data_IF_542978572948
#
_entry.id   IF_542978572948
#
_cell.length_a   1.000
_cell.length_b   1.000
_cell.length_c   1.000
_cell.angle_alpha   90.00
_cell.angle_beta   90.00
_cell.angle_gamma   90.00
#
_symmetry.space_group_name_H-M   'P 1'
#
loop_
_entity.id
_entity.type
_entity.pdbx_description
1 polymer ?
#
# COMPACT_ATOMS: atom_id res chain seq x y z
N UNK A 1 -42.22 -41.43 -25.85
CA UNK A 1 -42.57 -40.33 -25.37
C UNK A 1 -43.49 -39.40 -26.35
N UNK A 2 -44.43 -38.21 -25.78
CA UNK A 2 -45.23 -37.27 -26.39
C UNK A 2 -43.54 -36.61 -26.91
N UNK A 3 -43.46 -35.67 -27.96
CA UNK A 3 -42.60 -34.71 -28.63
C UNK A 3 -42.81 -33.52 -27.41
N UNK A 4 -43.77 -33.49 -26.79
CA UNK A 4 -43.93 -32.10 -25.68
C UNK A 4 -43.47 -32.37 -24.55
N UNK A 5 -43.69 -33.39 -24.29
CA UNK A 5 -42.80 -34.13 -22.86
C UNK A 5 -41.00 -33.87 -23.33
N UNK A 6 -40.90 -34.40 -24.32
CA UNK A 6 -39.34 -34.37 -24.27
C UNK A 6 -38.68 -33.11 -24.44
N UNK A 7 -39.31 -31.83 -24.96
CA UNK A 7 -38.92 -31.08 -25.28
C UNK A 7 -39.35 -29.78 -23.54
N UNK A 8 -40.55 -30.05 -22.97
CA UNK A 8 -40.22 -29.82 -22.02
C UNK A 8 -39.01 -30.18 -20.70
N UNK A 9 -38.74 -31.39 -21.26
CA UNK A 9 -37.63 -31.86 -20.46
C UNK A 9 -36.47 -31.39 -20.63
N UNK A 10 -35.99 -31.30 -21.63
CA UNK A 10 -34.86 -30.31 -22.41
C UNK A 10 -34.75 -29.21 -21.91
N UNK A 11 -35.82 -28.04 -21.55
CA UNK A 11 -36.20 -27.08 -21.17
C UNK A 11 -35.60 -26.67 -19.56
N UNK A 12 -36.59 -27.88 -18.67
CA UNK A 12 -35.91 -28.39 -17.57
C UNK A 12 -34.59 -28.54 -17.51
N UNK A 13 -33.61 -28.99 -18.25
CA UNK A 13 -32.32 -29.32 -18.44
C UNK A 13 -31.71 -28.13 -18.38
N UNK A 14 -32.11 -27.17 -19.51
CA UNK A 14 -31.61 -25.50 -19.73
C UNK A 14 -31.81 -24.80 -18.52
N UNK A 15 -33.06 -24.89 -17.70
CA UNK A 15 -33.08 -24.39 -16.62
C UNK A 15 -32.19 -24.90 -15.56
N UNK A 16 -32.03 -25.63 -15.40
CA UNK A 16 -31.25 -26.67 -14.52
C UNK A 16 -29.98 -25.88 -14.25
N UNK A 17 -29.02 -25.98 -15.73
CA UNK A 17 -28.32 -25.09 -16.19
C UNK A 17 -27.84 -23.35 -15.64
N UNK A 18 -28.85 -22.99 -16.23
CA UNK A 18 -29.07 -21.83 -15.65
C UNK A 18 -28.66 -21.17 -14.66
N UNK A 19 -29.22 -22.36 -13.49
CA UNK A 19 -29.36 -21.66 -11.95
C UNK A 19 -28.08 -22.05 -11.64
N UNK A 20 -26.93 -23.06 -11.70
CA UNK A 20 -25.41 -23.06 -11.86
C UNK A 20 -24.78 -21.56 -12.36
N UNK A 21 -24.95 -21.69 -13.53
CA UNK A 21 -24.22 -20.54 -14.27
C UNK A 21 -24.79 -18.92 -13.72
N UNK A 22 -26.16 -18.11 -13.23
CA UNK A 22 -26.35 -17.68 -12.87
C UNK A 22 -25.23 -17.32 -11.22
N UNK A 23 -25.44 -18.64 -10.51
CA UNK A 23 -24.66 -18.70 -8.89
C UNK A 23 -23.02 -18.38 -9.44
N UNK A 24 -22.47 -18.85 -10.58
CA UNK A 24 -21.11 -18.91 -10.70
C UNK A 24 -20.81 -17.27 -10.87
N UNK A 25 -21.45 -16.82 -11.55
CA UNK A 25 -21.31 -15.20 -11.80
C UNK A 25 -21.63 -14.35 -10.72
N UNK A 26 -22.96 -14.92 -9.90
CA UNK A 26 -23.12 -13.84 -8.54
C UNK A 26 -22.44 -14.22 -7.47
N UNK A 27 -21.65 -15.44 -7.39
CA UNK A 27 -21.13 -15.46 -6.34
C UNK A 27 -19.03 -14.52 -6.60
N UNK A 28 -18.75 -14.81 -7.47
CA UNK A 28 -17.72 -14.30 -8.55
C UNK A 28 -17.57 -12.71 -8.24
N UNK A 29 -18.52 -12.14 -8.46
CA UNK A 29 -18.90 -10.68 -8.85
C UNK A 29 -19.47 -10.09 -6.84
N UNK A 30 -19.36 -10.76 -6.08
CA UNK A 30 -19.70 -10.17 -4.64
C UNK A 30 -18.01 -9.90 -4.08
N UNK A 31 -18.03 -8.60 -3.82
CA UNK A 31 -16.74 -7.70 -2.88
C UNK A 31 -16.84 -8.90 -1.62
N UNK A 32 -15.48 -8.63 -0.95
CA UNK A 32 -15.11 -9.10 0.45
C UNK A 32 -15.96 -8.37 1.75
N UNK A 33 -16.17 -7.02 1.56
CA UNK A 33 -16.72 -6.27 2.83
C UNK A 33 -18.62 -6.73 2.41
N UNK A 34 -19.11 -7.20 1.24
CA UNK A 34 -19.98 -7.47 0.98
C UNK A 34 -20.73 -8.67 1.49
N UNK A 35 -18.99 -9.89 1.32
CA UNK A 35 -19.82 -11.01 2.27
C UNK A 35 -19.23 -11.41 3.52
N UNK A 36 -18.79 -10.13 4.28
CA UNK A 36 -18.63 -10.02 5.28
C UNK A 36 -19.52 -9.37 6.18
N UNK A 37 -20.50 -8.82 5.51
CA UNK A 37 -22.05 -8.13 5.75
C UNK A 37 -22.74 -8.96 5.75
N UNK A 38 -22.86 -9.77 4.96
CA UNK A 38 -23.67 -10.94 4.74
C UNK A 38 -23.30 -11.82 5.75
N UNK A 39 -22.49 -12.25 6.34
CA UNK A 39 -21.86 -13.08 7.39
C UNK A 39 -22.62 -12.84 8.67
N UNK A 40 -22.85 -11.72 9.18
CA UNK A 40 -23.27 -11.10 10.31
C UNK A 40 -24.88 -10.87 9.68
N UNK A 41 -25.71 -10.42 9.07
CA UNK A 41 -27.08 -10.69 8.89
C UNK A 41 -28.05 -11.74 9.20
N UNK A 42 -27.40 -12.96 8.56
CA UNK A 42 -28.09 -13.96 9.08
C UNK A 42 -27.98 -15.57 8.37
N UNK A 43 -28.14 -16.47 8.80
CA UNK A 43 -27.69 -17.98 8.62
C UNK A 43 -27.42 -18.43 7.13
N UNK A 44 -28.41 -17.96 6.21
CA UNK A 44 -28.29 -17.82 4.88
C UNK A 44 -26.88 -16.83 4.20
N UNK A 45 -26.65 -16.26 4.82
CA UNK A 45 -25.63 -14.77 3.97
C UNK A 45 -24.40 -15.84 4.70
N UNK A 46 -24.13 -16.14 5.88
CA UNK A 46 -23.24 -16.89 6.55
C UNK A 46 -22.88 -17.66 5.74
N UNK A 47 -23.98 -18.87 4.72
CA UNK A 47 -23.70 -19.85 4.01
C UNK A 47 -22.99 -19.16 2.31
N UNK A 48 -23.77 -18.25 2.32
CA UNK A 48 -22.74 -17.75 0.97
C UNK A 48 -21.65 -17.12 0.81
N UNK A 49 -21.35 -16.77 2.11
CA UNK A 49 -19.74 -15.79 2.73
C UNK A 49 -18.99 -17.01 2.85
N UNK A 50 -19.10 -18.16 3.64
CA UNK A 50 -18.24 -19.73 3.57
C UNK A 50 -18.21 -20.27 1.92
N UNK A 51 -19.37 -20.47 1.18
CA UNK A 51 -19.54 -20.79 -0.17
C UNK A 51 -18.08 -20.27 -0.85
N UNK A 52 -18.39 -18.71 -1.01
CA UNK A 52 -17.90 -17.59 -1.19
C UNK A 52 -16.08 -17.38 -1.76
N UNK A 53 -15.86 -17.76 -0.41
CA UNK A 53 -14.59 -17.41 0.16
C UNK A 53 -13.53 -19.51 0.23
N UNK A 54 -14.03 -20.47 -0.69
CA UNK A 54 -13.63 -21.40 -0.95
C UNK A 54 -13.79 -21.65 -2.56
N UNK A 55 -13.56 -20.84 -3.38
CA UNK A 55 -13.24 -20.56 -4.83
C UNK A 55 -13.44 -21.93 -5.34
N UNK A 56 -12.26 -22.54 -4.73
CA UNK A 56 -11.54 -24.08 -5.64
C UNK A 56 -12.64 -24.82 -5.42
N UNK A 57 -13.21 -25.44 -4.36
CA UNK A 57 -14.71 -26.21 -4.10
C UNK A 57 -15.67 -25.58 -4.90
N UNK A 58 -15.95 -24.16 -4.89
CA UNK A 58 -17.36 -24.08 -5.37
C UNK A 58 -17.53 -23.86 -6.78
N UNK A 59 -16.26 -23.47 -7.56
CA UNK A 59 -16.17 -23.17 -8.79
C UNK A 59 -15.94 -24.50 -9.40
N UNK A 60 -15.49 -25.70 -8.96
CA UNK A 60 -15.57 -26.77 -8.88
C UNK A 60 -16.85 -27.16 -9.61
N UNK A 61 -17.60 -26.88 -8.11
CA UNK A 61 -19.10 -27.51 -8.39
C UNK A 61 -19.59 -26.90 -9.30
N UNK A 62 -19.86 -25.62 -9.44
CA UNK A 62 -20.73 -24.90 -10.18
C UNK A 62 -20.42 -25.30 -11.68
N UNK A 63 -19.23 -25.53 -12.12
CA UNK A 63 -19.19 -25.83 -13.16
C UNK A 63 -19.60 -27.33 -13.88
N UNK A 64 -19.06 -27.91 -12.97
CA UNK A 64 -19.70 -29.83 -13.12
C UNK A 64 -21.45 -29.40 -13.38
N UNK A 65 -22.09 -28.53 -12.66
CA UNK A 65 -23.55 -28.40 -12.43
C UNK A 65 -23.67 -27.68 -13.89
N UNK A 66 -23.37 -27.14 -14.59
CA UNK A 66 -22.98 -26.21 -15.98
C UNK A 66 -23.00 -27.15 -16.80
N UNK A 67 -21.76 -27.62 -16.75
CA UNK A 67 -21.51 -28.70 -17.93
C UNK A 67 -22.34 -30.09 -18.35
N UNK A 68 -22.63 -30.49 -16.86
CA UNK A 68 -23.46 -31.93 -16.85
C UNK A 68 -24.71 -31.62 -17.61
N UNK A 69 -25.24 -30.10 -17.09
CA UNK A 69 -26.67 -29.83 -17.87
C UNK A 69 -26.39 -29.48 -19.07
N UNK A 70 -25.55 -28.91 -19.67
CA UNK A 70 -24.99 -28.68 -21.24
C UNK A 70 -25.61 -30.02 -21.75
N UNK A 71 -24.77 -30.99 -21.28
CA UNK A 71 -24.50 -31.71 -22.23
C UNK A 71 -26.27 -33.10 -22.15
N UNK A 72 -26.64 -33.31 -21.12
CA UNK A 72 -27.83 -33.47 -20.64
C UNK A 72 -28.89 -33.06 -21.65
N UNK A 73 -29.02 -32.04 -21.84
CA UNK A 73 -29.47 -31.36 -23.10
C UNK A 73 -29.47 -31.17 -24.28
N UNK A 74 -28.26 -31.33 -24.89
CA UNK A 74 -27.47 -31.22 -26.06
C UNK A 74 -28.03 -33.09 -26.21
N UNK A 75 -27.13 -33.99 -25.58
CA UNK A 75 -27.22 -35.21 -25.86
C UNK A 75 -28.55 -35.82 -25.98
N UNK A 76 -29.40 -35.53 -24.80
CA UNK A 76 -31.03 -35.95 -24.42
C UNK A 76 -31.81 -35.33 -25.75
N UNK A 77 -31.85 -33.59 -26.16
CA UNK A 77 -32.23 -33.34 -26.87
C UNK A 77 -32.07 -33.51 -28.39
N UNK A 78 -30.97 -34.33 -28.88
CA UNK A 78 -31.21 -34.85 -30.25
C UNK A 78 -31.18 -35.82 -30.10
N UNK A 79 -31.34 -36.83 -29.43
CA UNK A 79 -31.56 -38.27 -28.97
C UNK A 79 -33.40 -38.22 -29.28
N UNK A 80 -33.98 -37.07 -28.84
CA UNK A 80 -35.56 -37.00 -28.18
C UNK A 80 -36.16 -36.38 -29.42
N UNK A 81 -35.43 -35.61 -29.89
CA UNK A 81 -36.02 -34.55 -31.17
C UNK A 81 -35.96 -35.58 -32.83
N UNK A 82 -34.56 -35.79 -32.75
CA UNK A 82 -34.00 -36.56 -34.14
C UNK A 82 -35.09 -37.58 -34.54
N UNK A 83 -35.50 -38.64 -34.05
CA UNK A 83 -36.42 -39.26 -34.37
C UNK A 83 -37.43 -38.81 -35.29
N UNK A 84 -38.03 -37.61 -34.40
CA UNK A 84 -39.40 -37.09 -34.65
C UNK A 84 -38.87 -35.78 -36.34
N UNK A 85 -37.73 -35.54 -36.52
CA UNK A 85 -37.27 -34.60 -37.61
C UNK A 85 -36.82 -35.51 -38.93
N UNK A 86 -35.89 -36.79 -38.42
CA UNK A 86 -35.45 -37.37 -39.74
C UNK A 86 -36.72 -37.95 -40.73
N UNK A 87 -37.71 -38.19 -40.54
CA UNK A 87 -38.75 -38.20 -41.48
C UNK A 87 -38.84 -37.84 -41.87
N UNK A 88 -38.87 -36.21 -41.92
CA UNK A 88 -39.17 -35.11 -42.66
C UNK A 88 -38.41 -34.50 -43.11
N UNK A 89 -37.08 -34.59 -42.82
CA UNK A 89 -35.62 -34.17 -43.68
C UNK A 89 -35.64 -35.60 -45.00
N UNK A 90 -36.18 -36.74 -44.36
CA UNK A 90 -36.67 -37.76 -45.56
C UNK A 90 -37.47 -37.41 -46.84
N UNK A 91 -38.48 -36.43 -46.18
CA UNK A 91 -39.46 -36.59 -47.32
C UNK A 91 -39.36 -35.05 -48.28
N UNK A 92 -38.43 -34.41 -48.15
CA UNK A 92 -37.38 -33.47 -48.92
C UNK A 92 -36.83 -33.69 -50.02
N UNK A 93 -36.16 -35.21 -50.00
CA UNK A 93 -35.53 -36.29 -51.17
C UNK A 93 -34.46 -36.48 -50.42
N UNK A 94 -33.63 -36.31 -49.26
CA UNK A 94 -32.33 -36.46 -48.91
C UNK A 94 -32.19 -37.51 -48.60
N UNK A 95 -31.15 -38.59 -49.20
CA UNK A 95 -30.99 -39.45 -49.31
C UNK A 95 -30.71 -40.43 -47.80
N UNK A 96 -31.27 -41.75 -47.71
CA UNK A 96 -31.29 -41.76 -46.02
C UNK A 96 -29.78 -42.19 -45.47
N UNK A 97 -28.78 -42.62 -46.07
CA UNK A 97 -27.76 -42.64 -45.21
C UNK A 97 -27.04 -41.41 -44.91
N UNK A 98 -27.82 -39.77 -45.26
CA UNK A 98 -27.40 -38.55 -45.08
C UNK A 98 -28.44 -37.73 -44.27
N UNK A 99 -29.49 -38.03 -44.49
CA UNK A 99 -30.60 -37.83 -43.63
C UNK A 99 -30.10 -37.83 -42.11
N UNK A 100 -29.82 -39.07 -41.26
CA UNK A 100 -29.54 -39.15 -39.83
C UNK A 100 -28.53 -38.23 -39.78
N UNK A 101 -27.35 -38.24 -40.20
CA UNK A 101 -26.10 -37.46 -40.08
C UNK A 101 -26.45 -36.07 -39.98
N UNK A 102 -27.16 -35.54 -40.90
CA UNK A 102 -27.09 -34.26 -40.92
C UNK A 102 -28.46 -33.59 -39.77
N UNK A 103 -29.23 -34.86 -40.11
CA UNK A 103 -30.38 -33.96 -38.71
C UNK A 103 -29.87 -33.94 -37.51
N UNK A 104 -29.04 -34.71 -37.02
CA UNK A 104 -28.32 -34.61 -36.07
C UNK A 104 -26.85 -33.72 -35.59
N UNK A 105 -26.28 -33.84 -36.48
CA UNK A 105 -25.44 -32.23 -36.27
C UNK A 105 -26.04 -30.29 -36.12
N UNK A 106 -27.22 -30.69 -37.30
CA UNK A 106 -27.99 -29.29 -37.45
C UNK A 106 -28.77 -29.47 -36.24
N UNK A 107 -29.55 -30.34 -35.53
CA UNK A 107 -30.23 -30.26 -34.38
C UNK A 107 -29.13 -30.05 -32.97
N UNK A 108 -28.23 -30.48 -33.17
CA UNK A 108 -27.00 -30.18 -31.93
C UNK A 108 -26.35 -29.17 -31.96
N UNK A 109 -26.27 -28.54 -33.17
CA UNK A 109 -26.12 -26.97 -33.42
C UNK A 109 -27.15 -25.86 -32.63
N UNK A 110 -28.38 -26.48 -33.22
CA UNK A 110 -29.57 -25.49 -32.79
C UNK A 110 -29.75 -25.48 -31.40
N UNK A 111 -29.51 -26.66 -30.66
CA UNK A 111 -30.16 -27.08 -29.43
C UNK A 111 -29.00 -26.65 -28.35
N UNK A 112 -27.21 -26.58 -29.02
CA UNK A 112 -26.83 -25.83 -28.06
C UNK A 112 -26.07 -24.44 -28.03
N UNK A 113 -27.13 -23.81 -29.32
CA UNK A 113 -27.04 -22.51 -29.21
C UNK A 113 -27.84 -22.16 -28.20
N UNK A 114 -29.23 -22.49 -27.76
CA UNK A 114 -30.51 -22.50 -26.94
C UNK A 114 -29.64 -22.71 -26.02
N UNK A 115 -28.76 -23.63 -25.21
CA UNK A 115 -28.22 -24.29 -24.58
C UNK A 115 -27.24 -23.19 -24.03
N UNK A 116 -26.10 -22.69 -25.07
CA UNK A 116 -25.41 -21.22 -24.52
C UNK A 116 -26.19 -20.04 -24.46
N UNK A 117 -27.25 -19.65 -24.80
CA UNK A 117 -28.00 -18.21 -24.85
C UNK A 117 -28.57 -18.60 -23.22
N UNK A 118 -29.81 -19.79 -22.89
CA UNK A 118 -30.65 -20.08 -22.25
C UNK A 118 -29.92 -20.18 -20.94
N UNK A 119 -28.99 -21.05 -21.11
CA UNK A 119 -28.76 -21.67 -19.87
C UNK A 119 -27.48 -21.10 -19.49
N UNK A 120 -27.02 -20.18 -19.85
CA UNK A 120 -25.30 -19.86 -19.58
C UNK A 120 -25.76 -18.28 -20.00
N UNK A 121 -25.47 -17.50 -21.08
CA UNK A 121 -25.25 -16.42 -21.41
C UNK A 121 -26.74 -15.37 -20.33
N UNK A 122 -27.70 -15.55 -20.46
CA UNK A 122 -28.61 -14.96 -20.27
C UNK A 122 -28.96 -14.56 -18.46
N UNK A 123 -28.37 -15.73 -17.73
CA UNK A 123 -28.76 -15.80 -16.53
C UNK A 123 -27.30 -15.31 -16.05
N UNK A 124 -26.38 -15.16 -16.46
CA UNK A 124 -24.65 -14.58 -16.17
C UNK A 124 -25.31 -13.24 -16.18
N UNK A 125 -25.55 -12.72 -17.72
CA UNK A 125 -25.98 -11.16 -17.10
C UNK A 125 -27.10 -10.45 -16.31
N UNK A 126 -28.09 -11.71 -15.82
CA UNK A 126 -29.08 -11.28 -14.96
C UNK A 126 -28.36 -11.39 -13.44
N UNK A 127 -27.40 -12.19 -13.04
CA UNK A 127 -26.82 -12.60 -11.89
C UNK A 127 -25.60 -11.12 -11.55
N UNK A 128 -25.08 -10.66 -12.56
CA UNK A 128 -24.17 -9.23 -13.14
C UNK A 128 -25.07 -8.20 -12.23
N UNK A 129 -26.35 -8.05 -12.01
CA UNK A 129 -27.19 -7.17 -11.77
C UNK A 129 -27.33 -7.27 -10.69
N UNK A 130 -27.41 -8.43 -9.96
CA UNK A 130 -28.13 -8.69 -8.84
C UNK A 130 -27.62 -9.87 -8.11
N UNK A 131 -26.15 -9.71 -8.05
CA UNK A 131 -25.44 -10.67 -7.38
C UNK A 131 -25.83 -11.36 -6.29
N UNK A 132 -26.51 -10.65 -5.15
CA UNK A 132 -26.68 -10.72 -3.58
C UNK A 132 -28.16 -11.11 -3.54
N UNK A 133 -28.51 -11.14 -3.93
CA UNK A 133 -30.26 -12.00 -4.31
C UNK A 133 -30.05 -13.17 -4.69
N UNK A 134 -29.46 -12.99 -5.89
CA UNK A 134 -29.36 -14.62 -6.80
C UNK A 134 -28.17 -15.77 -5.65
N UNK A 135 -27.32 -15.15 -5.09
CA UNK A 135 -26.50 -15.94 -4.44
C UNK A 135 -27.32 -16.63 -3.24
N UNK A 136 -27.86 -15.66 -2.61
CA UNK A 136 -28.75 -16.11 -1.43
C UNK A 136 -30.12 -16.90 -1.76
N UNK A 137 -30.58 -17.07 -2.84
CA UNK A 137 -31.32 -17.65 -3.21
C UNK A 137 -30.96 -19.18 -3.78
N UNK A 138 -30.24 -19.18 -4.56
CA UNK A 138 -29.65 -20.38 -5.41
C UNK A 138 -28.55 -21.13 -3.96
N UNK A 139 -27.50 -20.29 -2.95
CA UNK A 139 -26.89 -21.06 -2.53
C UNK A 139 -27.23 -22.78 -1.73
N UNK A 140 -28.40 -22.25 -1.00
CA UNK A 140 -28.71 -24.04 -0.45
C UNK A 140 -28.80 -24.74 -1.62
N UNK A 141 -29.38 -24.74 -2.50
CA UNK A 141 -29.51 -26.03 -3.56
C UNK A 141 -27.98 -26.35 -4.02
N UNK A 142 -26.88 -25.27 -4.31
CA UNK A 142 -25.90 -25.27 -4.99
C UNK A 142 -24.81 -26.64 -3.68
N UNK A 143 -25.56 -26.09 -2.32
CA UNK A 143 -24.71 -26.98 -1.35
C UNK A 143 -25.45 -28.36 -1.06
N UNK A 144 -26.14 -28.59 -1.18
CA UNK A 144 -26.73 -29.94 -1.17
C UNK A 144 -26.07 -30.49 -2.56
N UNK A 145 -25.89 -29.98 -3.70
CA UNK A 145 -25.20 -30.33 -4.97
C UNK A 145 -23.98 -30.76 -4.97
N UNK A 146 -23.36 -29.53 -3.97
CA UNK A 146 -21.28 -30.21 -3.80
C UNK A 146 -21.35 -31.33 -3.06
N UNK A 147 -22.46 -31.52 -1.44
CA UNK A 147 -22.02 -32.69 -0.84
C UNK A 147 -22.54 -34.05 -1.77
N UNK A 148 -23.29 -33.86 -2.69
CA UNK A 148 -23.41 -35.12 -3.31
C UNK A 148 -22.06 -34.96 -4.43
N UNK A 149 -21.99 -33.84 -5.09
CA UNK A 149 -20.41 -34.37 -5.73
C UNK A 149 -19.19 -34.21 -5.30
N UNK A 150 -19.32 -34.06 -4.11
CA UNK A 150 -18.13 -34.44 -3.32
C UNK A 150 -16.75 -35.14 -3.17
N UNK A 151 -17.28 -37.00 -4.18
CA UNK A 151 -16.17 -37.36 -4.29
C UNK A 151 -15.43 -37.38 -5.51
N UNK A 152 -16.52 -36.71 -6.48
CA UNK A 152 -16.03 -36.21 -7.85
C UNK A 152 -15.10 -34.95 -7.73
N UNK A 153 -15.47 -34.16 -6.99
CA UNK A 153 -14.99 -32.29 -6.72
C UNK A 153 -13.36 -32.62 -6.21
N UNK A 154 -13.29 -34.17 -5.47
CA UNK A 154 -11.88 -34.42 -4.13
C UNK A 154 -11.10 -34.91 -5.63
N UNK A 155 -11.63 -35.81 -6.68
CA UNK A 155 -10.92 -36.48 -7.61
C UNK A 155 -10.55 -35.73 -8.61
N UNK A 156 -11.05 -34.37 -8.93
CA UNK A 156 -10.71 -33.57 -9.91
C UNK A 156 -9.83 -32.56 -9.40
N UNK A 157 -9.93 -31.76 -8.39
CA UNK A 157 -9.12 -31.03 -7.92
C UNK A 157 -7.43 -32.03 -7.33
N UNK A 158 -7.87 -33.55 -7.02
CA UNK A 158 -6.28 -33.97 -6.61
C UNK A 158 -5.77 -34.11 -8.09
N UNK A 159 -6.54 -34.08 -9.17
CA UNK A 159 -5.87 -34.54 -10.41
C UNK A 159 -5.27 -33.06 -11.14
N UNK A 160 -6.30 -31.63 -10.86
CA UNK A 160 -5.81 -30.53 -11.00
C UNK A 160 -4.43 -29.99 -10.27
N UNK A 161 -4.27 -30.58 -9.21
CA UNK A 161 -2.98 -29.71 -8.06
C UNK A 161 -2.15 -31.01 -8.57
N UNK A 162 -2.20 -31.90 -9.13
CA UNK A 162 -1.04 -32.80 -9.75
C UNK A 162 -0.71 -32.38 -10.80
N UNK A 163 -1.33 -31.33 -12.01
CA UNK A 163 -1.22 -30.89 -13.27
C UNK A 163 -0.59 -29.81 -12.92
N UNK A 164 -0.72 -28.57 -12.04
CA UNK A 164 -0.36 -27.30 -11.31
C UNK A 164 1.34 -27.96 -11.05
N UNK A 165 1.11 -28.94 -10.13
CA UNK A 165 2.67 -28.95 -9.67
C UNK A 165 3.70 -29.89 -10.54
N UNK A 166 3.03 -30.38 -12.11
CA UNK A 166 3.89 -30.71 -13.01
C UNK A 166 4.42 -29.71 -13.59
N UNK A 167 3.35 -28.64 -14.14
CA UNK A 167 3.86 -27.46 -14.76
C UNK A 167 5.22 -26.46 -13.74
N UNK A 168 5.50 -26.96 -12.37
CA UNK A 168 6.14 -26.12 -11.60
C UNK A 168 5.46 -24.65 -10.78
N UNK A 169 3.75 -25.33 -10.76
CA UNK A 169 3.34 -24.38 -10.05
C UNK A 169 2.47 -24.34 -8.42
N UNK A 170 2.45 -23.77 -7.88
CA UNK A 170 2.09 -23.65 -6.32
C UNK A 170 0.21 -23.84 -6.02
N UNK A 171 -0.09 -24.64 -6.02
CA UNK A 171 -1.80 -25.25 -5.99
C UNK A 171 -2.43 -24.58 -5.06
N UNK A 172 -1.71 -24.15 -3.90
CA UNK A 172 -1.80 -22.87 -2.43
C UNK A 172 -1.76 -22.02 -2.71
N UNK A 173 -0.95 -21.08 -3.49
CA UNK A 173 -0.48 -19.58 -3.52
C UNK A 173 -1.67 -19.16 -3.40
N UNK A 174 -1.56 -18.23 -2.45
CA UNK A 174 -2.71 -17.22 -2.03
C UNK A 174 -2.60 -15.84 -2.96
N UNK A 175 -3.44 -14.83 -3.22
CA UNK A 175 -3.26 -13.67 -3.92
C UNK A 175 -2.17 -13.01 -2.67
N UNK A 176 -1.16 -12.24 -2.87
CA UNK A 176 0.00 -11.76 -2.17
C UNK A 176 -0.87 -10.53 -1.54
N UNK A 177 -0.75 -10.35 -0.02
CA UNK A 177 -0.78 -9.20 0.81
C UNK A 177 -0.78 -7.61 -0.63
N UNK A 178 -1.22 -6.53 -0.46
CA UNK A 178 -0.69 -5.94 -1.47
C UNK A 178 0.24 -5.28 -0.87
N UNK A 179 1.16 -4.64 -1.53
CA UNK A 179 2.22 -3.89 -1.53
C UNK A 179 2.00 -2.45 -1.07
N UNK A 180 2.63 -1.80 -0.41
CA UNK A 180 2.59 -0.53 -0.26
C UNK A 180 3.03 0.48 -1.48
N UNK A 181 3.47 -0.24 -2.79
CA UNK A 181 3.72 0.34 -3.74
C UNK A 181 2.51 0.57 -4.97
N UNK A 182 1.93 -0.91 -4.55
CA UNK A 182 -0.17 -0.99 -5.05
C UNK A 182 -0.80 -0.18 -3.87
N UNK A 183 -0.68 -0.06 -3.02
CA UNK A 183 -1.63 0.84 -2.23
C UNK A 183 -1.33 2.58 -2.77
N UNK A 184 0.05 2.89 -3.11
CA UNK A 184 0.12 4.39 -3.30
C UNK A 184 -0.77 4.35 -5.07
N UNK A 185 -0.13 3.64 -5.76
CA UNK A 185 -0.60 3.68 -7.10
C UNK A 185 -2.63 3.37 -6.81
N UNK A 186 -3.00 3.16 -5.96
CA UNK A 186 -4.15 3.08 -5.82
C UNK A 186 -4.84 4.32 -5.71
N UNK A 187 -4.27 4.80 -4.52
CA UNK A 187 -4.31 6.38 -4.36
C UNK A 187 -4.07 7.60 -5.09
N UNK A 188 -3.14 7.18 -5.65
CA UNK A 188 -2.95 8.14 -6.82
C UNK A 188 -3.73 8.27 -7.99
N UNK A 189 -3.89 7.00 -8.20
CA UNK A 189 -4.91 6.68 -9.45
C UNK A 189 -6.61 7.21 -9.09
N UNK A 190 -6.91 7.56 -7.87
CA UNK A 190 -8.33 7.61 -7.30
C UNK A 190 -8.57 9.05 -7.25
N UNK A 191 -8.82 9.83 -8.77
CA UNK A 191 -9.89 10.70 -8.95
C UNK A 191 -10.85 11.53 -7.82
N UNK A 192 -11.33 10.15 -7.09
CA UNK A 192 -12.62 11.33 -5.82
C UNK A 192 -11.03 12.17 -4.87
N UNK A 193 -9.76 11.65 -4.48
CA UNK A 193 -9.40 12.34 -3.68
C UNK A 193 -8.44 13.68 -4.77
N UNK A 194 -8.62 14.83 -3.75
CA UNK A 194 -8.19 15.95 -3.79
C UNK A 194 -6.44 15.97 -3.86
N UNK A 195 -5.85 16.88 -4.95
CA UNK A 195 -4.53 16.57 -4.78
C UNK A 195 -3.49 16.87 -3.60
N UNK A 196 -3.94 18.14 -2.51
CA UNK A 196 -3.60 17.68 -1.22
C UNK A 196 -3.69 16.62 -0.33
N UNK A 197 -4.74 16.50 -0.44
CA UNK A 197 -5.14 14.31 -0.06
C UNK A 197 -4.22 13.63 -0.77
N UNK A 198 -3.91 13.61 -1.82
CA UNK A 198 -3.38 12.86 -1.93
C UNK A 198 -1.90 13.09 -1.80
N UNK A 199 -1.04 13.93 -1.67
CA UNK A 199 0.35 14.33 -1.12
C UNK A 199 0.06 14.27 0.34
N UNK A 200 -0.52 14.14 0.93
CA UNK A 200 -0.59 14.13 2.77
C UNK A 200 -0.65 12.47 2.65
N UNK A 201 -1.49 11.87 1.67
CA UNK A 201 -1.36 10.19 2.05
C UNK A 201 0.40 9.32 1.71
N UNK A 202 1.13 10.23 0.68
CA UNK A 202 2.09 9.49 0.05
C UNK A 202 2.86 10.24 1.13
N UNK A 203 2.73 11.58 2.11
CA UNK A 203 3.98 11.51 3.23
C UNK A 203 3.67 10.47 4.22
N UNK A 204 2.68 10.06 4.55
CA UNK A 204 1.93 8.93 5.69
C UNK A 204 2.83 8.18 5.11
N UNK A 205 2.97 7.61 3.77
CA UNK A 205 3.93 6.56 3.32
C UNK A 205 5.41 6.13 3.58
N UNK A 206 5.59 7.51 2.94
CA UNK A 206 7.11 8.20 3.47
C UNK A 206 7.35 8.10 5.13
N UNK A 207 6.51 8.68 6.06
CA UNK A 207 6.60 8.89 7.46
C UNK A 207 6.67 7.07 8.25
N UNK A 208 6.34 6.26 7.11
CA UNK A 208 5.76 4.76 7.55
C UNK A 208 7.09 4.21 7.62
N UNK A 209 8.34 5.26 6.89
CA UNK A 209 9.49 4.25 6.54
C UNK A 209 10.88 5.03 7.00
N UNK A 210 10.51 6.25 7.30
CA UNK A 210 11.27 7.26 7.97
C UNK A 210 11.56 6.85 9.17
N UNK A 211 12.77 6.95 10.01
CA UNK A 211 13.57 7.12 10.86
C UNK A 211 13.66 8.61 11.77
N UNK A 212 13.57 8.77 13.44
CA UNK A 212 14.01 9.56 14.02
C UNK A 212 15.39 10.35 13.73
N UNK A 213 16.51 9.68 13.18
CA UNK A 213 17.47 10.45 12.68
C UNK A 213 17.49 11.26 11.77
N UNK A 214 16.58 10.71 10.38
CA UNK A 214 16.33 11.64 9.53
C UNK A 214 15.62 12.97 9.55
N UNK A 215 14.77 13.43 10.74
CA UNK A 215 14.28 14.23 10.83
C UNK A 215 14.69 15.01 12.00
N UNK A 216 15.91 14.64 13.12
CA UNK A 216 16.26 15.47 14.12
C UNK A 216 17.04 16.37 13.62
N UNK A 217 17.10 17.71 14.76
CA UNK A 217 17.94 18.30 14.24
C UNK A 217 19.03 17.95 15.21
N UNK A 218 20.43 17.84 14.20
CA UNK A 218 21.70 17.54 14.59
C UNK A 218 22.22 18.04 15.64
N UNK A 219 23.14 17.39 16.48
CA UNK A 219 23.21 18.45 17.74
C UNK A 219 24.11 20.01 17.94
N UNK A 220 24.95 19.91 16.57
CA UNK A 220 25.62 20.57 16.39
C UNK A 220 24.86 21.74 15.76
N UNK A 221 23.57 21.60 15.54
CA UNK A 221 22.74 23.16 15.27
C UNK A 221 21.29 23.25 16.39
N UNK A 222 22.04 22.40 17.79
CA UNK A 222 21.30 23.00 18.70
C UNK A 222 21.63 23.52 19.58
N UNK A 223 20.50 24.71 20.38
CA UNK A 223 20.93 25.48 21.05
C UNK A 223 20.72 25.08 22.54
N UNK A 224 21.82 24.20 23.01
CA UNK A 224 21.86 23.76 24.73
C UNK A 224 22.11 25.49 25.84
N UNK A 225 21.57 25.07 26.94
CA UNK A 225 21.33 25.68 28.21
C UNK A 225 21.83 25.00 29.26
N UNK A 226 23.21 25.20 30.00
CA UNK A 226 23.86 24.93 30.34
C UNK A 226 22.80 24.45 32.10
N UNK A 227 22.78 23.60 32.29
CA UNK A 227 22.12 23.46 33.71
C UNK A 227 22.76 24.25 34.82
N UNK A 228 23.92 24.31 35.29
CA UNK A 228 24.85 25.15 36.20
C UNK A 228 24.39 26.53 35.78
N UNK A 229 24.00 27.70 34.83
CA UNK A 229 23.70 28.60 34.81
C UNK A 229 22.88 29.24 35.85
N UNK A 230 22.57 30.55 36.25
CA UNK A 230 21.83 31.27 37.15
C UNK A 230 20.85 31.49 36.30
N UNK A 231 19.68 31.43 36.65
CA UNK A 231 17.94 31.43 36.28
C UNK A 231 17.95 33.42 35.36
N UNK A 232 18.56 34.13 36.10
CA UNK A 232 19.37 35.45 35.58
C UNK A 232 19.77 35.44 34.18
N UNK A 233 20.83 35.23 33.96
CA UNK A 233 21.77 34.50 32.70
C UNK A 233 21.62 33.74 31.98
N UNK A 234 20.36 32.79 32.24
CA UNK A 234 19.73 32.15 31.03
C UNK A 234 18.46 32.97 30.47
N UNK A 235 17.43 33.56 31.44
CA UNK A 235 16.80 34.73 31.23
C UNK A 235 17.20 35.72 29.80
N UNK A 236 18.36 35.99 29.91
CA UNK A 236 19.36 37.08 29.14
C UNK A 236 19.46 36.56 27.84
N UNK A 237 20.18 35.00 28.23
CA UNK A 237 20.63 34.48 26.71
C UNK A 237 19.06 34.27 25.61
N UNK A 238 18.60 33.56 26.36
CA UNK A 238 17.38 33.05 25.64
C UNK A 238 16.09 33.99 24.67
N UNK A 239 16.41 35.56 25.66
CA UNK A 239 15.74 36.66 24.73
C UNK A 239 16.30 37.04 23.55
N UNK A 240 17.33 36.29 23.19
CA UNK A 240 18.24 36.70 21.55
C UNK A 240 18.16 35.94 21.04
N UNK A 241 17.16 34.29 21.50
CA UNK A 241 16.52 33.65 20.73
C UNK A 241 15.81 33.02 20.17
N UNK A 242 15.46 32.37 19.11
CA UNK A 242 13.67 32.48 18.60
C UNK A 242 12.82 31.06 19.21
N UNK A 243 13.53 30.55 20.19
CA UNK A 243 13.07 29.19 20.43
C UNK A 243 12.12 28.99 21.61
N UNK A 244 11.28 28.15 21.71
CA UNK A 244 10.00 28.19 23.06
C UNK A 244 10.60 27.32 23.76
N UNK A 245 11.98 26.08 23.95
CA UNK A 245 12.10 25.70 24.61
C UNK A 245 13.90 25.18 24.42
N UNK A 246 14.54 24.84 25.15
CA UNK A 246 15.99 24.55 25.17
C UNK A 246 16.34 23.19 26.07
N UNK A 247 17.22 22.09 25.34
CA UNK A 247 17.45 21.15 25.85
C UNK A 247 18.82 21.42 27.14
N UNK A 248 18.78 21.08 28.03
CA UNK A 248 19.38 21.42 29.21
C UNK A 248 21.09 20.22 29.37
N UNK A 249 21.77 20.74 29.46
CA UNK A 249 23.02 19.65 29.59
C UNK A 249 23.54 20.15 31.17
N UNK A 250 23.83 18.77 32.02
CA UNK A 250 24.29 18.49 33.35
C UNK A 250 25.97 18.72 33.17
N UNK A 251 26.49 17.71 33.47
CA UNK A 251 28.02 17.84 33.63
C UNK A 251 28.71 17.94 32.45
N UNK A 252 28.21 17.67 31.52
CA UNK A 252 28.84 17.51 29.97
C UNK A 252 28.36 18.03 28.80
N UNK A 253 28.29 18.03 27.48
CA UNK A 253 27.75 18.24 26.44
C UNK A 253 26.85 16.40 26.45
N UNK A 254 27.18 15.60 26.46
CA UNK A 254 26.50 14.66 26.51
C UNK A 254 25.66 14.18 27.60
N UNK A 255 25.55 14.69 28.61
CA UNK A 255 24.73 14.26 30.12
C UNK A 255 23.72 15.56 29.88
N UNK A 256 22.33 14.86 28.62
CA UNK A 256 21.30 16.10 28.65
C UNK A 256 19.94 15.63 29.59
N UNK A 257 19.93 16.84 30.29
CA UNK A 257 19.27 16.39 31.78
C UNK A 257 17.83 16.27 31.58
N UNK A 258 17.24 17.30 30.53
CA UNK A 258 15.87 16.93 29.88
C UNK A 258 16.00 18.61 29.21
N UNK A 259 15.12 19.46 29.34
CA UNK A 259 14.32 20.62 28.92
C UNK A 259 13.82 21.58 29.36
N UNK A 260 14.10 22.92 29.01
CA UNK A 260 13.86 24.13 29.99
C UNK A 260 12.46 24.62 28.84
N UNK A 261 11.23 25.02 29.55
CA UNK A 261 10.83 25.89 28.54
C UNK A 261 10.94 27.60 29.02
N UNK A 262 10.90 28.50 28.15
CA UNK A 262 11.45 30.02 28.11
C UNK A 262 10.26 30.04 29.61
N UNK A 263 8.81 29.23 29.51
CA UNK A 263 7.90 30.39 30.92
C UNK A 263 8.64 29.93 31.90
N UNK A 264 9.19 28.40 32.18
CA UNK A 264 9.71 28.16 33.12
C UNK A 264 10.71 29.51 33.71
N UNK A 265 11.66 30.02 33.08
CA UNK A 265 13.05 30.53 32.99
C UNK A 265 12.31 32.28 33.66
N UNK A 266 11.17 32.73 33.10
CA UNK A 266 10.26 34.04 33.41
C UNK A 266 9.81 34.00 34.49
N UNK A 267 8.86 32.78 34.73
CA UNK A 267 8.08 32.96 35.48
C UNK A 267 8.19 31.79 36.81
N UNK A 268 9.17 31.74 37.34
CA UNK A 268 10.14 31.01 38.40
C UNK A 268 9.00 30.30 39.80
N UNK A 269 8.24 29.47 39.66
CA UNK A 269 7.18 28.77 40.32
C UNK A 269 8.18 28.70 41.48
N UNK A 270 8.89 28.21 42.12
CA UNK A 270 9.99 27.91 43.53
C UNK A 270 10.76 28.63 43.86
N UNK A 271 10.37 29.24 44.70
CA UNK A 271 11.37 30.95 45.50
C UNK A 271 12.89 30.19 45.68
N UNK A 272 12.92 29.01 45.30
CA UNK A 272 14.42 28.22 46.11
C UNK A 272 14.99 27.48 44.91
N UNK A 273 14.42 27.84 43.70
CA UNK A 273 15.17 27.41 42.32
C UNK A 273 16.53 28.43 41.96
N UNK A 274 18.04 28.28 41.82
CA UNK A 274 18.39 28.98 41.15
C UNK A 274 19.37 29.05 40.53
N UNK A 275 19.51 27.89 39.73
CA UNK A 275 19.78 27.63 38.74
C UNK A 275 19.55 26.99 37.48
N UNK A 276 19.12 26.88 36.16
CA UNK A 276 18.25 26.31 34.82
C UNK A 276 18.02 24.47 35.50
N UNK A 277 18.76 23.73 36.07
CA UNK A 277 18.55 22.41 36.43
C UNK A 277 17.70 22.37 37.39
N UNK A 278 17.22 23.43 38.08
CA UNK A 278 16.01 23.44 39.38
C UNK A 278 14.92 23.46 38.45
N UNK A 279 14.80 24.21 37.38
CA UNK A 279 13.62 24.23 36.74
C UNK A 279 13.14 23.35 35.26
N UNK A 280 14.27 22.86 35.46
CA UNK A 280 14.12 21.62 34.19
C UNK A 280 13.12 20.28 34.34
N UNK A 281 12.78 20.47 33.54
CA UNK A 281 11.45 19.34 32.97
C UNK A 281 12.18 17.85 32.51
N UNK A 282 11.82 16.99 33.13
CA UNK A 282 12.07 15.33 32.92
C UNK A 282 12.04 15.58 30.82
N UNK A 283 13.55 15.40 30.69
CA UNK A 283 12.89 14.99 29.19
C UNK A 283 13.21 13.06 28.86
N UNK A 284 12.59 13.09 27.35
CA UNK A 284 12.57 11.21 26.94
C UNK A 284 14.21 10.88 25.72
N UNK A 285 14.33 10.03 26.14
CA UNK A 285 15.33 9.99 24.86
C UNK A 285 15.09 8.72 23.70
N UNK A 286 15.15 8.87 22.56
CA UNK A 286 14.43 8.20 21.69
C UNK A 286 15.99 7.49 20.73
N UNK A 287 16.40 6.36 20.44
CA UNK A 287 17.40 5.64 19.27
C UNK A 287 17.04 6.76 18.12
N UNK A 288 18.07 7.12 17.82
CA UNK A 288 18.16 7.48 15.90
C UNK A 288 17.30 6.27 15.22
N UNK A 289 17.59 5.49 15.37
CA UNK A 289 16.84 4.15 14.64
C UNK A 289 15.37 3.81 14.87
N UNK A 290 14.42 4.94 15.76
CA UNK A 290 13.41 4.53 15.94
C UNK A 290 12.81 4.98 14.59
N UNK A 291 11.49 4.41 14.34
CA UNK A 291 10.52 4.33 12.96
C UNK A 291 9.84 6.04 14.20
N UNK A 292 9.54 6.69 13.00
CA UNK A 292 9.07 7.99 13.47
C UNK A 292 7.41 8.29 13.46
N UNK A 293 6.41 7.52 13.17
CA UNK A 293 4.91 7.34 13.72
C UNK A 293 4.96 6.63 14.73
N UNK A 294 5.79 5.58 15.23
CA UNK A 294 5.60 4.52 16.95
C UNK A 294 6.30 6.04 17.69
N UNK A 295 7.50 6.50 17.53
CA UNK A 295 8.09 7.60 18.32
C UNK A 295 7.05 8.54 18.76
N UNK A 296 6.69 9.21 17.06
CA UNK A 296 5.23 10.33 17.19
C UNK A 296 4.03 10.24 18.28
N UNK A 297 3.91 8.96 18.00
CA UNK A 297 2.25 8.10 18.97
C UNK A 297 2.60 8.30 20.28
N UNK A 298 4.00 8.15 21.23
CA UNK A 298 4.17 7.91 22.09
C UNK A 298 4.83 9.26 22.86
N UNK A 299 5.10 10.39 22.08
CA UNK A 299 5.31 11.69 22.40
C UNK A 299 4.33 12.40 22.45
N UNK A 300 3.26 12.24 21.14
CA UNK A 300 1.66 12.75 21.78
C UNK A 300 1.09 11.93 22.93
N UNK A 301 1.34 10.96 23.19
CA UNK A 301 0.46 10.20 24.81
C UNK A 301 1.26 10.63 25.87
N UNK A 302 2.14 10.98 26.09
CA UNK A 302 3.03 11.89 26.91
C UNK A 302 2.72 12.90 27.07
N UNK A 303 2.32 13.62 26.13
CA UNK A 303 2.45 15.14 26.06
C UNK A 303 3.68 15.77 25.82
N UNK A 304 4.49 14.81 25.67
CA UNK A 304 6.29 15.57 25.13
C UNK A 304 6.55 16.31 23.96
N UNK A 305 6.84 17.48 23.71
CA UNK A 305 7.09 17.96 23.22
C UNK A 305 8.68 18.10 22.35
N UNK A 306 9.15 17.49 23.28
CA UNK A 306 11.03 17.68 22.73
C UNK A 306 11.46 16.10 23.64
N UNK A 307 12.05 15.55 22.72
CA UNK A 307 12.87 14.62 22.68
C UNK A 307 14.53 14.26 22.36
N UNK A 308 15.53 13.95 23.32
CA UNK A 308 16.97 13.87 23.01
C UNK A 308 16.91 12.45 21.96
N UNK A 309 18.03 12.83 21.22
CA UNK A 309 18.00 11.62 20.48
C UNK A 309 19.34 10.85 20.82
N UNK A 310 20.05 9.67 20.95
CA UNK A 310 21.03 9.22 21.50
C UNK A 310 21.65 8.31 20.33
N UNK A 311 22.80 8.13 20.41
CA UNK A 311 23.73 7.33 19.41
C UNK A 311 23.06 5.61 20.41
N UNK A 312 24.36 4.99 19.84
CA UNK A 312 24.37 3.48 20.37
C UNK A 312 25.56 3.50 22.17
N UNK A 313 25.83 4.44 21.51
CA UNK A 313 26.99 4.61 22.91
C UNK A 313 26.71 5.37 23.75
N UNK A 314 25.24 5.94 23.64
CA UNK A 314 24.88 6.74 24.94
C UNK A 314 24.94 8.08 24.58
N UNK A 315 25.49 8.18 23.69
CA UNK A 315 25.77 10.11 23.05
C UNK A 315 24.98 10.56 22.65
N UNK A 316 24.63 11.87 22.58
CA UNK A 316 23.65 12.28 22.03
C UNK A 316 23.89 12.70 20.61
N UNK A 317 23.40 13.02 19.89
CA UNK A 317 22.99 12.85 18.30
C UNK A 317 22.37 14.06 18.15
N UNK A 318 21.39 14.76 18.84
CA UNK A 318 20.67 15.92 18.86
C UNK A 318 18.97 15.86 19.55
N UNK A 319 18.02 16.75 18.87
CA UNK A 319 16.74 16.55 19.32
C UNK A 319 15.88 16.41 18.05
N UNK A 320 14.91 15.91 18.53
CA UNK A 320 13.51 15.93 17.96
C UNK A 320 12.11 16.60 18.73
N UNK A 321 11.79 17.13 17.67
CA UNK A 321 10.32 17.60 18.29
C UNK A 321 8.93 17.21 17.96
N UNK A 322 7.70 17.19 18.43
CA UNK A 322 6.83 16.80 18.30
C UNK A 322 6.47 18.14 16.89
N UNK A 323 6.88 18.83 16.57
CA UNK A 323 6.31 19.76 15.61
C UNK A 323 7.13 19.80 14.26
N UNK A 324 8.23 18.86 14.30
CA UNK A 324 8.90 18.40 13.43
C UNK A 324 8.18 17.04 12.70
N UNK A 325 8.26 16.42 13.75
CA UNK A 325 7.61 15.16 13.44
C UNK A 325 5.82 14.91 12.67
N UNK A 326 5.73 16.08 13.13
CA UNK A 326 4.01 16.24 12.21
C UNK A 326 4.28 16.81 11.23
N UNK A 327 5.39 17.62 10.69
CA UNK A 327 5.75 18.16 9.09
C UNK A 327 6.04 17.09 8.75
N UNK A 328 6.46 15.88 8.94
CA UNK A 328 6.67 14.50 8.18
C UNK A 328 5.26 14.23 7.67
N UNK A 329 4.08 14.56 8.47
CA UNK A 329 2.85 13.97 7.83
C UNK A 329 1.75 14.90 6.99
N UNK A 330 2.52 16.46 7.64
CA UNK A 330 1.16 17.30 7.30
C UNK A 330 2.20 18.47 5.57
N UNK A 331 3.33 18.43 5.88
CA UNK A 331 3.76 19.32 4.82
C UNK A 331 4.13 20.60 5.80
N UNK A 332 5.14 21.07 5.45
CA UNK A 332 6.08 22.42 5.99
C UNK A 332 4.46 23.18 6.44
N UNK A 333 4.50 23.73 7.76
CA UNK A 333 3.79 24.07 8.60
C UNK A 333 4.01 25.46 8.96
N UNK A 334 3.82 26.71 8.62
CA UNK A 334 4.78 27.86 9.04
C UNK A 334 4.52 28.67 10.12
N UNK A 335 5.43 28.68 11.01
CA UNK A 335 4.99 29.58 12.13
C UNK A 335 5.49 31.18 11.57
N UNK A 336 4.66 31.50 12.65
CA UNK A 336 3.99 33.10 12.47
C UNK A 336 5.31 34.06 12.61
N UNK A 337 6.20 33.26 13.03
CA UNK A 337 7.84 34.01 13.69
C UNK A 337 9.12 33.63 12.17
N UNK A 338 8.74 32.71 11.39
CA UNK A 338 9.54 32.10 10.16
C UNK A 338 9.78 33.70 8.83
N UNK A 339 10.89 33.84 9.51
CA UNK A 339 11.47 34.92 8.14
C UNK A 339 11.38 34.36 6.92
N UNK A 340 10.82 34.86 5.54
CA UNK A 340 11.05 33.93 4.63
C UNK A 340 12.78 33.83 4.08
N UNK A 341 13.05 32.64 4.27
CA UNK A 341 14.53 32.34 4.02
C UNK A 341 14.77 32.44 2.80
N UNK A 342 15.68 32.68 2.21
CA UNK A 342 16.06 32.48 0.52
C UNK A 342 16.49 30.94 -0.24
N UNK A 343 16.10 30.01 1.11
CA UNK A 343 15.76 28.80 0.82
C UNK A 343 14.78 28.31 0.18
N UNK A 344 13.49 29.20 0.83
CA UNK A 344 11.82 29.06 0.45
C UNK A 344 11.65 29.45 -1.27
N UNK A 345 12.41 29.69 -1.90
CA UNK A 345 11.67 29.73 -3.31
C UNK A 345 12.17 28.80 -3.97
N UNK A 346 13.35 27.58 -3.34
CA UNK A 346 13.65 26.08 -4.04
C UNK A 346 12.34 25.06 -3.57
N UNK A 347 11.80 25.22 -2.58
CA UNK A 347 10.49 23.93 -2.10
C UNK A 347 9.44 24.01 -2.86
N UNK A 348 9.42 25.32 -2.97
CA UNK A 348 7.49 25.83 -3.63
C UNK A 348 7.46 25.24 -5.16
N UNK A 349 8.60 23.92 -5.61
CA UNK A 349 8.86 23.64 -7.07
C UNK A 349 9.39 22.61 -7.49
N UNK A 350 8.68 21.46 -8.05
CA UNK A 350 9.31 20.30 -8.49
C UNK A 350 10.22 20.87 -9.70
N UNK A 351 11.13 21.74 -9.50
CA UNK A 351 11.67 22.42 -10.56
C UNK A 351 13.28 21.82 -10.22
N UNK A 352 14.13 21.04 -10.94
CA UNK A 352 15.78 20.88 -10.99
C UNK A 352 16.40 22.09 -10.24
N UNK A 353 16.75 21.84 -9.37
CA UNK A 353 18.02 23.04 -8.80
C UNK A 353 18.92 23.65 -9.61
N UNK A 354 19.22 22.73 -10.91
CA UNK A 354 20.32 22.64 -11.78
C UNK A 354 19.52 23.96 -12.85
N UNK A 355 20.91 24.87 -12.25
CA UNK A 355 21.35 25.86 -13.63
C UNK A 355 22.71 25.73 -14.12
N UNK A 356 22.45 25.53 -15.41
CA UNK A 356 23.48 25.66 -16.19
C UNK A 356 24.05 24.08 -15.90
N UNK A 357 23.77 23.10 -15.45
CA UNK A 357 23.77 21.28 -14.98
C UNK A 357 24.99 21.73 -13.93
N UNK A 358 24.25 22.88 -12.92
CA UNK A 358 25.11 22.75 -11.30
C UNK A 358 24.17 23.14 -10.96
N UNK A 359 24.26 22.33 -9.11
CA UNK A 359 23.05 22.48 -8.38
C UNK A 359 24.24 22.64 -7.14
N UNK A 360 23.46 23.50 -6.30
CA UNK A 360 23.96 23.77 -5.15
C UNK A 360 23.04 23.38 -3.83
N UNK A 361 23.16 22.67 -3.03
CA UNK A 361 22.77 21.79 -2.15
C UNK A 361 23.05 21.95 -0.55
N UNK A 362 22.73 21.88 0.53
CA UNK A 362 23.17 22.08 1.79
C UNK A 362 23.47 20.75 2.42
N UNK A 363 24.89 20.16 2.80
CA UNK A 363 25.33 19.24 3.23
C UNK A 363 24.74 18.24 4.10
N UNK A 364 23.70 19.00 5.08
CA UNK A 364 23.16 18.33 5.95
C UNK A 364 21.80 17.82 5.29
N UNK A 365 21.21 18.00 3.97
CA UNK A 365 19.69 17.59 3.66
C UNK A 365 20.39 15.96 3.57
N UNK A 366 18.87 15.75 3.30
CA UNK A 366 18.67 14.34 3.59
C UNK A 366 19.18 13.33 2.10
N UNK A 367 19.29 12.33 1.72
CA UNK A 367 19.41 11.64 0.93
C UNK A 367 18.12 11.66 0.11
N UNK A 368 17.10 11.49 0.70
CA UNK A 368 15.75 11.58 -0.14
C UNK A 368 15.31 12.78 -0.68
N UNK A 369 15.70 13.90 0.31
CA UNK A 369 15.25 14.92 -0.28
C UNK A 369 16.38 15.80 -1.45
N UNK A 370 17.53 14.86 -1.55
CA UNK A 370 18.18 15.18 -2.16
C UNK A 370 17.49 14.74 -3.71
N UNK A 371 17.47 13.28 -3.59
CA UNK A 371 16.68 12.71 -4.60
C UNK A 371 15.20 13.57 -5.17
N UNK A 372 14.99 13.93 -4.66
CA UNK A 372 13.53 14.60 -4.69
C UNK A 372 13.57 16.05 -5.47
N UNK A 373 14.91 16.89 -4.76
CA UNK A 373 15.24 17.91 -5.68
C UNK A 373 16.17 17.98 -7.10
N UNK A 374 17.13 16.97 -6.73
CA UNK A 374 17.69 16.81 -7.82
C UNK A 374 17.13 15.99 -9.13
N UNK A 375 16.62 14.93 -8.67
CA UNK A 375 16.07 13.38 -9.58
C UNK A 375 17.33 12.85 -9.51
N UNK A 376 18.45 12.41 -8.76
CA UNK A 376 19.47 11.98 -8.53
C UNK A 376 19.71 11.10 -6.88
N UNK A 377 19.31 9.74 -7.44
CA UNK A 377 19.30 8.63 -6.50
C UNK A 377 20.31 8.08 -5.72
N UNK A 378 20.69 8.38 -4.42
CA UNK A 378 21.93 7.85 -4.06
C UNK A 378 22.27 6.82 -3.28
N UNK A 379 22.75 5.96 -3.23
CA UNK A 379 23.06 4.66 -2.84
C UNK A 379 23.04 4.74 -1.38
N UNK A 380 22.22 3.56 -0.52
CA UNK A 380 21.64 3.97 0.69
C UNK A 380 22.57 2.87 0.97
N UNK A 381 23.43 4.24 2.58
CA UNK A 381 24.64 3.35 3.52
C UNK A 381 24.02 3.62 5.04
N UNK A 382 25.37 3.55 5.82
CA UNK A 382 25.26 4.58 6.85
C UNK A 382 25.45 5.80 7.24
N UNK A 383 24.51 6.63 6.45
CA UNK A 383 24.25 7.50 6.72
C UNK A 383 22.79 8.66 6.17
N UNK A 384 22.68 9.43 6.00
CA UNK A 384 21.05 9.54 6.09
C UNK A 384 21.16 10.68 5.44
N UNK A 385 22.37 12.21 5.10
CA UNK A 385 22.86 13.04 4.54
C UNK A 385 23.66 12.67 3.69
N UNK A 386 23.07 13.84 2.22
CA UNK A 386 24.23 14.21 1.55
C UNK A 386 26.24 14.41 2.14
N UNK A 387 26.36 15.02 2.89
CA UNK A 387 27.68 14.96 3.34
C UNK A 387 27.79 13.98 4.19
N UNK A 388 27.00 13.40 4.26
CA UNK A 388 28.05 11.46 4.66
C UNK A 388 28.10 10.80 4.02
N UNK A 389 26.87 10.54 2.52
CA UNK A 389 27.37 9.86 2.10
C UNK A 389 28.66 10.57 1.10
N UNK A 390 29.29 12.08 1.03
CA UNK A 390 29.92 12.48 0.53
C UNK A 390 31.25 11.71 1.73
N UNK A 391 31.13 12.06 2.86
CA UNK A 391 32.27 11.09 3.61
C UNK A 391 32.46 10.01 3.47
N UNK A 392 31.27 8.99 3.61
CA UNK A 392 31.60 7.73 3.57
C UNK A 392 32.38 6.88 1.99
N UNK A 393 31.78 7.87 0.87
CA UNK A 393 32.76 6.97 -0.63
C UNK A 393 34.20 8.09 -0.54
N UNK A 394 34.41 9.21 0.00
CA UNK A 394 35.73 9.95 0.12
C UNK A 394 36.97 9.34 0.97
N UNK A 395 36.14 9.16 1.95
CA UNK A 395 37.15 8.42 3.54
C UNK A 395 38.08 9.73 4.34
N UNK A 396 37.19 10.82 3.83
CA UNK A 396 38.00 12.20 4.17
C UNK A 396 37.05 12.82 4.71
N UNK A 397 37.50 13.73 5.56
CA UNK A 397 36.43 15.13 6.22
C UNK A 397 36.03 16.13 5.41
N UNK A 398 36.58 16.23 4.32
CA UNK A 398 35.97 17.27 3.07
C UNK A 398 36.57 18.31 3.37
N UNK A 399 37.15 18.73 2.24
CA UNK A 399 38.06 19.84 2.06
C UNK A 399 37.15 20.47 1.13
N UNK A 400 37.20 22.40 1.07
CA UNK A 400 36.94 22.96 0.21
C UNK A 400 37.75 22.67 -0.95
N UNK A 401 36.77 22.45 -2.48
CA UNK A 401 37.42 21.80 -3.25
C UNK A 401 37.82 20.26 -3.41
N UNK A 402 37.14 19.71 -2.66
CA UNK A 402 37.13 17.98 -2.54
C UNK A 402 36.48 17.78 -3.81
N UNK A 403 36.53 16.60 -4.39
CA UNK A 403 35.73 16.26 -5.59
C UNK A 403 35.40 14.65 -5.39
N UNK A 404 34.21 14.66 -5.90
CA UNK A 404 33.58 12.86 -5.36
C UNK A 404 33.00 12.51 -6.92
N UNK A 405 33.99 11.75 -7.72
CA UNK A 405 33.31 11.78 -8.86
C UNK A 405 32.57 10.03 -8.75
N UNK A 406 30.88 10.56 -9.48
CA UNK A 406 29.79 9.49 -9.22
C UNK A 406 29.94 9.05 -10.75
N UNK A 407 29.93 7.46 -10.97
CA UNK A 407 30.66 6.85 -12.24
C UNK A 407 28.63 6.92 -12.80
N UNK A 408 27.57 7.85 -12.14
CA UNK A 408 26.02 7.76 -13.07
C UNK A 408 26.14 8.87 -13.41
N UNK A 409 27.11 9.58 -13.40
CA UNK A 409 26.83 11.18 -13.88
C UNK A 409 26.86 12.16 -13.54
N UNK A 410 27.01 12.36 -12.35
CA UNK A 410 27.63 13.52 -11.51
C UNK A 410 28.26 14.10 -10.66
N UNK A 411 29.10 14.94 -10.72
CA UNK A 411 29.90 15.12 -9.88
C UNK A 411 29.84 16.07 -8.32
N UNK A 412 30.08 15.57 -7.45
CA UNK A 412 30.16 16.69 -6.01
C UNK A 412 31.37 16.71 -5.58
N UNK A 413 31.14 18.58 -5.62
CA UNK A 413 32.51 19.50 -5.36
C UNK A 413 32.08 19.98 -3.69
N UNK A 414 33.10 20.12 -2.44
CA UNK A 414 32.70 20.80 -1.25
C UNK A 414 33.06 21.89 -1.80
N UNK A 415 31.87 23.20 -1.71
CA UNK A 415 32.60 24.32 -1.65
C UNK A 415 32.45 25.15 -0.13
N UNK A 416 32.16 24.53 0.67
CA UNK A 416 31.62 25.75 1.91
C UNK A 416 32.20 24.24 3.03
N UNK A 417 33.04 24.67 4.17
CA UNK A 417 32.91 23.45 5.25
C UNK A 417 33.08 24.37 6.65
N UNK A 418 32.23 24.33 7.80
CA UNK A 418 32.37 25.02 8.55
C UNK A 418 32.52 23.99 9.64
N UNK A 419 33.42 24.53 10.26
CA UNK A 419 34.47 23.81 11.40
C UNK A 419 35.02 22.37 10.71
N UNK A 420 33.84 21.74 11.39
CA UNK A 420 34.41 19.86 10.87
C UNK A 420 32.63 19.80 9.51
N UNK A 421 31.78 20.37 9.68
CA UNK A 421 30.92 19.71 8.81
C UNK A 421 30.75 20.72 7.69
N UNK A 422 30.53 19.83 6.48
CA UNK A 422 30.34 20.31 5.26
C UNK A 422 29.21 21.13 5.06
N UNK A 423 29.31 22.15 4.61
CA UNK A 423 27.82 23.02 4.69
C UNK A 423 27.29 23.04 3.87
N UNK A 424 27.81 23.38 2.39
CA UNK A 424 27.16 23.20 0.85
C UNK A 424 28.10 22.77 0.08
N UNK A 425 27.41 21.65 -0.58
CA UNK A 425 28.04 21.04 -2.31
C UNK A 425 27.49 21.26 -3.25
N UNK A 426 28.24 21.62 -4.21
CA UNK A 426 28.02 21.69 -5.12
C UNK A 426 27.95 20.57 -6.30
N UNK A 427 27.04 20.13 -6.94
CA UNK A 427 26.44 19.28 -8.13
C UNK A 427 26.72 19.76 -9.30
N UNK A 428 27.14 18.39 -10.08
CA UNK A 428 27.65 19.27 -11.74
C UNK A 428 27.12 17.83 -12.50
N UNK A 429 25.95 17.71 -13.00
CA UNK A 429 25.68 16.72 -14.16
C UNK A 429 26.93 16.32 -15.49
N UNK A 430 27.41 15.26 -15.48
CA UNK A 430 28.73 14.92 -16.12
C UNK A 430 28.03 15.20 -17.48
N UNK A 431 28.33 15.72 -18.60
CA UNK A 431 27.52 15.64 -19.82
C UNK A 431 28.41 14.73 -20.24
N UNK A 432 27.30 13.58 -20.61
CA UNK A 432 28.02 12.13 -21.30
C UNK A 432 27.70 12.60 -22.48
N UNK A 433 29.51 12.65 -23.04
CA UNK A 433 29.58 12.67 -24.67
C UNK A 433 29.15 11.48 -25.30
#
# INVERSE_FOLDING_TARGET
MSLGFNIALIVVFLLFGSIFAATELALVNLRSSQLDRMETQDARGKRVAKIARDPNTFLSTLQIGVTLSGFLSASFGESAIAPHIVPIVKSWGVPDHVAGPLTTIVLTLIISYFSIVISELVPKRIAMQRSEQIARAVVPAVDIFSKICKPLIWLIAKNTNGFVRLLGFDPNEKESEVSDEELRVLVNSNKKLSQDERTILDDVFDASETIVAEVMRPRADVEFLDGSLSLEEAAAKIRELPYSRYPVTGKDFDDVIGFVHVRDLLDVRDPNAKTVADVTREGISLPGTSKLLPSLEMLRKRGIHLAVVIDEYGGTDGIVTLEDMTEELVGDIRDEYDLPDESDLKRDSKATVFVNGVATVDGGMTIEDFADVTGIELEDGPYETVAGYFLAHTGSMGKVGAILHDADGYDMTVTEVDGRRIATIEVRKTEVN
#
